data_IF_383716817210
#
_entry.id   IF_383716817210
#
_cell.length_a   1.000
_cell.length_b   1.000
_cell.length_c   1.000
_cell.angle_alpha   90.00
_cell.angle_beta   90.00
_cell.angle_gamma   90.00
#
_symmetry.space_group_name_H-M   'P 1'
#
loop_
_entity.id
_entity.type
_entity.pdbx_description
1 polymer ?
#
# COMPACT_ATOMS: atom_id res chain seq x y z
N UNK A 1 72.50 12.98 18.59
CA UNK A 1 72.28 11.87 20.05
C UNK A 1 70.90 11.76 20.26
N UNK A 2 70.14 10.71 20.06
CA UNK A 2 68.84 9.88 20.33
C UNK A 2 68.08 9.74 18.80
N UNK A 3 68.15 8.65 18.43
CA UNK A 3 67.34 8.11 17.44
C UNK A 3 66.20 7.43 18.72
N UNK A 4 64.95 8.18 17.51
CA UNK A 4 63.47 7.89 17.87
C UNK A 4 63.08 6.99 16.87
N UNK A 5 62.90 5.44 16.65
CA UNK A 5 62.61 4.54 16.36
C UNK A 5 60.82 4.55 16.23
N UNK A 6 60.19 4.91 15.09
CA UNK A 6 58.51 4.56 15.34
C UNK A 6 58.32 3.25 14.78
N UNK A 7 57.10 2.81 15.80
CA UNK A 7 56.62 1.94 15.61
C UNK A 7 55.25 1.73 14.92
N UNK A 8 55.35 1.24 14.09
CA UNK A 8 54.47 0.77 12.93
C UNK A 8 53.21 -0.38 13.71
N UNK A 9 51.69 0.17 14.09
CA UNK A 9 50.81 -1.01 14.72
C UNK A 9 50.21 -1.83 13.36
N UNK A 10 50.20 -3.02 13.54
CA UNK A 10 49.34 -3.65 13.03
C UNK A 10 48.55 -3.72 12.42
N UNK A 11 47.72 -3.99 11.23
CA UNK A 11 45.99 -4.11 11.09
C UNK A 11 45.76 -5.43 11.41
N UNK A 12 44.73 -4.97 12.44
CA UNK A 12 43.40 -6.34 12.82
C UNK A 12 42.62 -6.21 12.36
N UNK A 13 42.29 -7.23 11.71
CA UNK A 13 40.80 -7.26 11.17
C UNK A 13 39.60 -7.20 12.11
N UNK A 14 38.47 -6.64 12.10
CA UNK A 14 37.40 -6.72 12.87
C UNK A 14 36.42 -6.46 12.37
N UNK A 15 35.46 -7.37 12.68
CA UNK A 15 33.90 -7.64 11.93
C UNK A 15 33.46 -6.21 11.93
N UNK A 16 32.63 -6.10 10.91
CA UNK A 16 31.59 -4.94 10.53
C UNK A 16 30.19 -4.95 11.74
N UNK A 17 30.22 -4.27 12.52
CA UNK A 17 29.44 -3.44 13.92
C UNK A 17 28.24 -2.95 12.84
N UNK A 18 26.98 -2.68 12.69
CA UNK A 18 26.42 -1.53 12.00
C UNK A 18 26.22 -0.05 12.36
N UNK A 19 26.63 0.83 12.11
CA UNK A 19 26.69 2.36 12.65
C UNK A 19 25.45 2.60 13.57
N UNK A 20 25.89 2.64 14.44
CA UNK A 20 25.33 3.58 15.54
C UNK A 20 25.12 4.88 15.42
N UNK A 21 24.34 5.72 15.03
CA UNK A 21 24.03 7.04 15.38
C UNK A 21 23.84 7.35 16.61
N UNK A 22 25.53 7.77 17.02
CA UNK A 22 25.38 8.87 18.23
C UNK A 22 25.04 10.10 18.40
N UNK A 23 23.83 10.42 18.36
CA UNK A 23 23.13 11.54 18.73
C UNK A 23 22.26 11.65 19.66
N UNK A 24 22.60 10.68 20.82
CA UNK A 24 21.53 11.24 21.71
C UNK A 24 21.80 11.96 22.44
N UNK A 25 21.26 12.99 22.21
CA UNK A 25 20.53 13.98 23.36
C UNK A 25 19.49 14.06 23.86
N UNK A 26 19.57 13.88 25.43
CA UNK A 26 18.67 13.90 26.27
C UNK A 26 16.88 14.39 25.76
N UNK A 27 16.29 14.00 24.83
CA UNK A 27 14.68 13.73 24.45
C UNK A 27 14.58 12.76 24.88
N UNK A 28 15.02 11.55 25.28
CA UNK A 28 14.20 9.76 26.06
C UNK A 28 13.41 9.96 26.82
N UNK A 29 12.76 10.94 27.54
CA UNK A 29 12.44 10.54 28.85
C UNK A 29 10.93 11.21 28.74
N UNK A 30 10.72 11.62 27.75
CA UNK A 30 9.42 12.23 27.65
C UNK A 30 8.47 11.92 26.83
N UNK A 31 8.68 10.71 25.82
CA UNK A 31 7.85 10.23 24.73
C UNK A 31 6.86 9.61 25.07
N UNK A 32 6.54 9.01 26.21
CA UNK A 32 5.95 7.83 26.31
C UNK A 32 4.82 8.20 27.12
N UNK A 33 4.91 9.67 27.66
CA UNK A 33 3.47 10.49 28.04
C UNK A 33 2.90 11.56 27.21
N UNK A 34 3.50 11.74 26.26
CA UNK A 34 3.27 12.88 25.20
C UNK A 34 2.27 12.71 24.14
N UNK A 35 1.67 11.41 23.88
CA UNK A 35 1.00 10.86 22.53
C UNK A 35 -0.07 11.27 22.01
N UNK A 36 -0.96 11.80 23.12
CA UNK A 36 -1.95 12.66 23.53
C UNK A 36 -2.31 14.02 23.43
N UNK A 37 -0.99 15.01 23.83
CA UNK A 37 -1.14 16.10 24.05
C UNK A 37 -1.55 16.84 22.68
N UNK A 38 -2.59 17.25 22.02
CA UNK A 38 -2.80 18.89 20.97
C UNK A 38 -1.60 19.50 21.09
N UNK A 39 -0.36 19.64 20.71
CA UNK A 39 0.97 20.88 20.87
C UNK A 39 -0.11 21.55 20.29
N UNK A 40 0.02 23.07 20.58
CA UNK A 40 -0.37 23.92 19.34
C UNK A 40 0.53 24.22 18.62
N UNK A 41 0.06 23.83 17.25
CA UNK A 41 1.23 23.61 16.20
C UNK A 41 1.38 25.16 15.62
N UNK A 42 1.26 26.45 16.75
CA UNK A 42 1.91 27.72 16.28
C UNK A 42 3.58 27.69 16.66
N UNK A 43 4.01 27.04 17.17
CA UNK A 43 5.80 27.31 17.06
C UNK A 43 6.41 26.28 16.12
N UNK A 44 6.14 24.94 15.45
CA UNK A 44 6.72 24.21 14.50
C UNK A 44 6.18 24.19 13.60
N UNK A 45 5.26 24.93 12.66
CA UNK A 45 5.59 25.07 11.47
C UNK A 45 6.47 25.75 11.23
N UNK A 46 7.26 25.23 9.57
CA UNK A 46 8.14 26.19 8.90
C UNK A 46 6.85 27.23 8.44
N UNK A 47 7.97 28.51 8.13
CA UNK A 47 7.32 29.96 8.20
C UNK A 47 6.19 30.00 6.97
N UNK A 48 7.39 29.34 5.91
CA UNK A 48 6.37 29.16 4.39
C UNK A 48 5.07 28.62 4.23
N UNK A 49 4.83 27.71 5.03
CA UNK A 49 3.41 26.69 5.52
C UNK A 49 2.82 27.52 6.40
N UNK A 50 3.13 28.17 6.82
CA UNK A 50 2.45 29.36 7.88
C UNK A 50 2.07 30.54 6.63
N UNK A 51 3.11 31.17 5.99
CA UNK A 51 2.60 32.17 4.95
C UNK A 51 1.94 32.01 3.79
N UNK A 52 2.03 30.67 3.33
CA UNK A 52 1.61 30.23 1.99
C UNK A 52 0.17 29.41 1.93
N UNK A 53 0.10 28.69 3.42
CA UNK A 53 -0.86 27.61 4.04
C UNK A 53 -2.64 28.47 4.22
N UNK A 54 -3.27 27.60 3.72
CA UNK A 54 -4.92 27.72 3.97
C UNK A 54 -5.10 26.91 4.93
N UNK A 55 -5.77 27.67 5.87
CA UNK A 55 -5.86 26.58 7.34
C UNK A 55 -7.47 26.83 7.60
N UNK A 56 -8.35 25.42 7.85
CA UNK A 56 -9.01 25.02 8.49
C UNK A 56 -9.06 24.60 10.24
N UNK A 57 -10.38 25.27 10.76
CA UNK A 57 -10.06 23.67 11.94
C UNK A 57 -10.90 22.75 11.88
N UNK A 58 -10.77 22.08 12.55
CA UNK A 58 -11.36 21.00 12.65
C UNK A 58 -11.51 19.86 13.85
N UNK A 59 -13.14 18.91 14.09
CA UNK A 59 -13.31 18.75 14.99
C UNK A 59 -13.83 16.95 14.79
N UNK A 60 -14.13 16.48 15.48
CA UNK A 60 -14.39 15.02 15.91
C UNK A 60 -16.14 14.91 15.75
N UNK A 61 -16.82 14.45 14.47
CA UNK A 61 -17.97 14.25 14.68
C UNK A 61 -18.22 12.55 14.44
N UNK A 62 -19.28 12.16 14.92
CA UNK A 62 -19.71 11.09 14.39
C UNK A 62 -20.88 10.96 13.59
N UNK A 63 -20.37 10.38 12.42
CA UNK A 63 -21.42 9.67 11.26
C UNK A 63 -21.46 8.40 11.12
N UNK A 64 -21.97 8.02 10.37
CA UNK A 64 -22.30 6.47 10.27
C UNK A 64 -22.49 5.46 11.11
N UNK A 65 -21.92 6.33 12.43
CA UNK A 65 -21.36 5.26 13.31
C UNK A 65 -19.63 5.37 13.37
N UNK A 66 -18.95 6.14 12.79
CA UNK A 66 -17.76 6.42 12.88
C UNK A 66 -17.01 7.93 13.21
N UNK A 67 -15.77 8.10 14.00
CA UNK A 67 -15.88 8.75 14.16
C UNK A 67 -15.02 9.99 13.23
N UNK A 68 -14.86 10.81 13.01
CA UNK A 68 -14.63 11.86 11.43
C UNK A 68 -13.82 13.06 12.03
N UNK A 69 -13.30 13.35 11.44
CA UNK A 69 -12.41 14.56 11.51
C UNK A 69 -12.98 15.46 10.12
N UNK A 70 -13.88 16.43 10.65
CA UNK A 70 -14.56 17.50 10.04
C UNK A 70 -14.08 18.57 10.28
N UNK A 71 -13.99 19.37 8.62
CA UNK A 71 -13.23 20.61 8.52
C UNK A 71 -14.14 21.71 8.91
N UNK A 72 -13.84 23.17 9.21
CA UNK A 72 -14.99 23.98 9.42
C UNK A 72 -13.81 25.12 9.23
N UNK A 73 -14.51 26.27 8.44
CA UNK A 73 -14.05 27.69 8.28
C UNK A 73 -13.58 28.19 10.05
N UNK A 74 -13.02 28.56 9.71
CA UNK A 74 -12.50 29.62 11.23
C UNK A 74 -13.25 30.90 11.40
N UNK A 75 -13.81 31.77 10.33
CA UNK A 75 -14.38 32.71 9.90
C UNK A 75 -15.21 32.42 10.38
N UNK A 76 -16.34 31.54 10.06
CA UNK A 76 -17.80 31.54 9.78
C UNK A 76 -18.22 30.38 11.24
N UNK A 77 -17.31 29.32 11.09
CA UNK A 77 -17.73 28.39 11.69
C UNK A 77 -19.02 27.41 10.60
N UNK A 78 -19.29 27.37 9.27
CA UNK A 78 -19.49 26.73 9.10
C UNK A 78 -18.63 25.41 8.41
N UNK A 79 -19.25 24.31 7.97
CA UNK A 79 -18.15 23.13 7.41
C UNK A 79 -17.08 23.91 6.20
N UNK A 80 -15.82 23.44 5.81
CA UNK A 80 -15.07 23.93 4.99
C UNK A 80 -15.12 22.98 3.63
N UNK A 81 -15.24 23.69 2.78
CA UNK A 81 -14.75 22.87 1.50
C UNK A 81 -13.64 22.57 0.62
N UNK A 82 -12.96 21.50 1.17
CA UNK A 82 -11.59 20.73 0.89
C UNK A 82 -11.44 21.27 -0.74
N UNK A 83 -12.24 21.93 -1.68
CA UNK A 83 -12.04 22.07 -2.69
C UNK A 83 -12.19 23.57 -3.25
N UNK A 84 -12.29 24.25 -1.72
CA UNK A 84 -12.78 26.01 -2.34
C UNK A 84 -11.94 26.46 -1.11
N UNK A 85 -10.82 27.23 -1.56
CA UNK A 85 -9.61 28.07 -0.63
C UNK A 85 -10.21 29.08 -0.05
N UNK A 86 -11.59 29.93 -0.42
CA UNK A 86 -11.95 30.78 0.47
C UNK A 86 -12.84 30.11 1.61
N UNK A 87 -13.33 29.02 1.61
CA UNK A 87 -14.07 28.24 2.90
C UNK A 87 -12.42 27.94 3.57
N UNK A 88 -11.85 28.58 3.63
CA UNK A 88 -10.54 28.47 4.66
C UNK A 88 -9.61 29.43 4.67
N UNK A 89 -8.92 29.97 6.07
CA UNK A 89 -8.21 31.61 6.28
C UNK A 89 -6.86 31.01 6.55
N UNK A 90 -6.17 32.15 6.55
CA UNK A 90 -5.03 32.93 6.92
C UNK A 90 -4.15 31.59 8.68
N UNK A 91 -3.06 31.28 8.92
CA UNK A 91 -2.90 30.60 10.03
C UNK A 91 -3.04 31.28 11.27
N UNK A 92 -2.90 32.57 10.96
CA UNK A 92 -3.37 33.36 12.57
C UNK A 92 -4.54 33.28 12.72
N UNK A 93 -5.83 33.33 11.99
CA UNK A 93 -7.30 33.43 12.13
C UNK A 93 -7.28 32.09 12.39
N UNK A 94 -7.30 31.15 11.66
CA UNK A 94 -7.34 29.16 12.23
C UNK A 94 -6.68 29.03 13.72
N UNK A 95 -5.64 29.45 14.13
CA UNK A 95 -4.59 28.93 15.49
C UNK A 95 -5.32 30.01 16.45
N UNK A 96 -6.17 31.15 16.20
CA UNK A 96 -6.75 31.84 17.22
C UNK A 96 -8.54 31.50 17.65
N UNK A 97 -8.71 30.04 16.39
CA UNK A 97 -10.14 29.78 16.67
C UNK A 97 -10.45 28.64 17.47
N UNK A 98 -11.51 29.12 18.58
CA UNK A 98 -11.57 28.18 19.96
C UNK A 98 -12.69 27.44 19.39
N UNK A 99 -13.01 25.97 20.51
CA UNK A 99 -14.17 25.26 20.35
C UNK A 99 -13.88 24.09 19.03
N UNK A 100 -12.11 23.93 18.68
CA UNK A 100 -12.22 22.79 17.93
C UNK A 100 -10.95 22.16 18.11
N UNK A 101 -10.85 20.42 17.65
CA UNK A 101 -10.04 19.86 18.11
C UNK A 101 -8.41 20.21 17.68
N UNK A 102 -8.46 20.42 17.01
CA UNK A 102 -7.27 21.11 16.19
C UNK A 102 -7.22 22.11 14.48
N UNK A 103 -6.54 22.34 13.92
CA UNK A 103 -6.16 22.70 12.73
C UNK A 103 -6.06 22.43 11.76
N UNK A 104 -5.96 22.39 10.42
CA UNK A 104 -6.23 21.39 9.32
C UNK A 104 -5.56 22.44 8.51
N UNK A 105 -5.01 22.14 7.17
CA UNK A 105 -4.29 22.44 6.38
C UNK A 105 -4.69 22.33 5.17
N UNK A 106 -5.77 22.63 3.36
CA UNK A 106 -6.01 22.28 2.99
C UNK A 106 -4.87 22.58 1.61
N UNK A 107 -4.99 21.10 0.70
CA UNK A 107 -4.19 21.34 -0.20
C UNK A 107 -4.22 22.26 -1.07
N UNK A 108 -3.53 23.96 -1.31
CA UNK A 108 -3.55 24.91 -1.93
C UNK A 108 -2.27 25.37 -2.23
N UNK A 109 -2.08 26.25 -3.00
CA UNK A 109 -1.07 27.27 -3.50
C UNK A 109 0.32 26.54 -3.39
N UNK A 110 0.70 25.18 -4.41
CA UNK A 110 1.54 24.81 -4.69
C UNK A 110 1.72 23.61 -3.04
N UNK A 111 1.30 23.32 -2.26
CA UNK A 111 0.96 22.84 -0.63
C UNK A 111 0.66 21.50 -1.14
N UNK A 112 1.16 20.16 -0.76
CA UNK A 112 1.12 19.22 -1.20
C UNK A 112 1.55 18.07 0.17
N UNK A 113 0.88 17.42 0.38
CA UNK A 113 0.74 16.16 1.69
C UNK A 113 1.09 15.05 1.23
N UNK A 114 1.65 14.06 2.03
CA UNK A 114 1.53 12.28 1.92
C UNK A 114 1.20 12.58 3.36
N UNK A 115 -0.13 11.33 3.76
CA UNK A 115 -0.90 10.58 4.74
C UNK A 115 -0.39 9.21 4.40
N UNK A 116 0.18 8.92 5.60
CA UNK A 116 0.67 7.65 5.58
C UNK A 116 0.41 6.85 7.47
N UNK A 117 -0.79 5.88 7.02
CA UNK A 117 -1.31 5.75 8.16
C UNK A 117 -0.98 4.22 8.90
N UNK A 118 -0.75 4.62 9.92
CA UNK A 118 -0.67 2.98 10.98
C UNK A 118 0.88 2.21 10.55
N UNK A 119 1.87 3.72 10.29
CA UNK A 119 3.09 3.08 9.82
C UNK A 119 3.92 3.51 11.25
N UNK A 120 3.62 3.79 12.82
CA UNK A 120 4.76 4.15 13.37
C UNK A 120 4.32 3.02 14.61
N UNK A 121 4.97 2.21 14.91
CA UNK A 121 4.94 1.42 15.84
C UNK A 121 5.15 2.11 17.57
N UNK A 122 4.76 1.53 18.10
CA UNK A 122 4.88 1.75 19.87
C UNK A 122 6.24 2.11 20.19
N UNK A 123 7.11 1.77 19.57
CA UNK A 123 8.76 1.92 19.62
C UNK A 123 8.77 3.14 19.35
N UNK A 124 8.16 4.18 18.82
CA UNK A 124 8.40 4.86 17.60
C UNK A 124 9.15 4.63 16.24
N UNK A 125 9.47 3.41 15.90
CA UNK A 125 9.98 3.11 14.61
C UNK A 125 8.99 2.98 13.50
N UNK A 126 9.21 3.65 11.88
CA UNK A 126 8.58 3.31 11.10
C UNK A 126 8.22 1.79 10.32
N UNK A 127 7.22 1.85 9.59
CA UNK A 127 6.84 0.41 8.83
C UNK A 127 8.33 0.57 7.48
N UNK A 128 8.74 -0.63 7.17
CA UNK A 128 9.84 0.15 6.28
C UNK A 128 9.17 0.69 4.80
N UNK A 129 8.04 1.03 4.47
CA UNK A 129 7.55 1.64 3.23
C UNK A 129 7.89 3.14 3.83
N UNK A 130 7.11 3.48 4.80
CA UNK A 130 7.00 4.72 5.65
C UNK A 130 8.46 5.86 5.82
N UNK A 131 9.82 4.38 6.61
CA UNK A 131 10.78 4.96 6.42
C UNK A 131 11.52 5.38 5.27
N UNK A 132 11.30 4.51 4.30
CA UNK A 132 11.73 4.97 2.69
C UNK A 132 11.17 6.13 2.07
N UNK A 133 9.72 6.27 1.90
CA UNK A 133 9.12 7.66 2.05
C UNK A 133 9.43 8.58 3.16
N UNK A 134 9.30 8.63 4.39
CA UNK A 134 10.44 9.76 4.43
C UNK A 134 11.51 10.05 4.53
N UNK A 135 12.66 9.20 3.69
CA UNK A 135 13.68 9.25 3.53
C UNK A 135 14.10 9.94 1.98
N UNK A 136 13.10 9.40 1.32
CA UNK A 136 12.87 9.97 0.22
C UNK A 136 12.46 11.31 -0.16
N UNK A 137 11.56 11.61 1.02
CA UNK A 137 10.57 13.01 0.57
C UNK A 137 11.71 14.23 1.59
N UNK A 138 12.32 13.70 2.72
CA UNK A 138 13.01 14.65 3.19
C UNK A 138 12.54 16.12 3.30
N UNK A 139 11.59 15.80 4.04
CA UNK A 139 11.08 17.51 3.77
C UNK A 139 9.84 17.50 5.47
N UNK A 140 9.37 18.37 5.50
CA UNK A 140 8.36 19.10 6.86
C UNK A 140 7.85 17.33 7.37
N UNK A 141 7.90 16.80 8.10
CA UNK A 141 7.17 15.35 8.37
C UNK A 141 7.00 16.25 10.10
N UNK A 142 5.50 15.35 10.49
CA UNK A 142 5.00 15.56 11.64
C UNK A 142 4.14 14.24 12.02
N UNK A 143 3.79 13.93 13.31
CA UNK A 143 2.98 12.73 13.83
C UNK A 143 1.46 13.33 13.38
N UNK A 144 0.80 12.04 12.98
CA UNK A 144 -0.61 12.39 12.53
C UNK A 144 -1.27 12.66 14.12
N UNK A 145 -2.33 13.11 14.00
CA UNK A 145 -3.68 13.30 15.23
C UNK A 145 -3.37 12.07 16.33
N UNK A 146 -3.64 10.98 15.80
CA UNK A 146 -3.83 9.76 16.38
C UNK A 146 -2.63 9.26 17.16
N UNK A 147 -1.03 9.70 16.90
CA UNK A 147 -0.03 9.35 17.06
C UNK A 147 0.66 7.91 16.24
N UNK A 148 0.18 7.14 15.36
CA UNK A 148 0.56 6.28 14.82
C UNK A 148 0.81 6.74 13.30
N UNK A 149 0.42 7.41 12.84
CA UNK A 149 0.60 7.70 11.83
C UNK A 149 1.55 9.11 11.32
N UNK A 150 2.18 9.40 10.23
CA UNK A 150 2.97 10.61 10.11
C UNK A 150 2.18 11.27 8.61
N UNK A 151 2.26 12.24 8.58
CA UNK A 151 2.16 13.88 7.68
C UNK A 151 3.40 14.24 6.77
N UNK A 152 3.15 14.39 6.30
CA UNK A 152 4.67 15.05 5.18
C UNK A 152 4.08 16.22 4.11
N UNK A 153 4.37 17.28 4.68
CA UNK A 153 4.32 18.16 3.88
C UNK A 153 5.65 19.31 3.24
N UNK A 154 5.01 19.46 1.39
CA UNK A 154 6.44 19.64 0.39
C UNK A 154 5.45 20.49 -0.42
N UNK A 155 6.36 20.79 -0.77
CA UNK A 155 5.72 21.27 -2.19
C UNK A 155 6.10 21.20 -3.82
N UNK A 156 5.09 21.18 -4.79
CA UNK A 156 5.26 20.24 -5.67
C UNK A 156 4.27 21.18 -6.76
N UNK A 157 4.91 22.75 -7.35
CA UNK A 157 4.34 23.57 -7.87
C UNK A 157 4.21 23.49 -9.14
N UNK A 158 2.95 23.20 -9.58
CA UNK A 158 2.86 23.00 -11.36
C UNK A 158 3.18 21.49 -11.37
N UNK A 159 2.98 20.57 -10.58
CA UNK A 159 3.35 19.32 -10.41
C UNK A 159 2.09 18.58 -11.67
N UNK A 160 2.27 18.01 -12.47
CA UNK A 160 1.06 17.22 -12.96
C UNK A 160 0.87 15.90 -12.99
N UNK A 161 -0.36 16.01 -12.08
CA UNK A 161 -0.72 15.06 -11.58
C UNK A 161 -1.76 13.75 -12.55
N UNK A 162 -1.26 12.54 -12.76
CA UNK A 162 -1.87 11.95 -14.00
C UNK A 162 -2.81 10.56 -13.00
N UNK A 163 -4.20 11.11 -12.82
CA UNK A 163 -4.79 10.29 -11.67
C UNK A 163 -5.12 8.84 -12.77
N UNK A 164 -4.86 8.87 -14.52
CA UNK A 164 -5.30 7.73 -14.74
C UNK A 164 -3.82 6.64 -14.48
N UNK A 165 -3.01 7.26 -14.22
CA UNK A 165 -1.64 6.64 -14.05
C UNK A 165 -1.48 6.27 -12.73
N UNK A 166 -2.30 7.05 -11.54
CA UNK A 166 -1.66 6.90 -10.36
C UNK A 166 -3.08 7.55 -9.35
N UNK A 167 -2.59 6.09 -8.25
CA UNK A 167 -3.49 6.33 -7.37
C UNK A 167 -3.86 7.43 -6.41
N UNK A 168 -4.70 8.28 -5.79
CA UNK A 168 -4.32 9.12 -4.67
C UNK A 168 -4.16 7.95 -3.16
N UNK A 169 -4.90 6.95 -3.29
CA UNK A 169 -4.64 6.63 -2.01
C UNK A 169 -4.71 5.18 -2.47
N UNK A 170 -3.23 4.49 -1.77
CA UNK A 170 -3.52 3.18 -1.66
C UNK A 170 -3.18 2.72 -0.37
N UNK A 171 -4.84 2.05 -0.25
CA UNK A 171 -4.89 1.04 1.33
C UNK A 171 -4.73 0.14 1.42
N UNK A 172 -4.00 -0.41 0.64
CA UNK A 172 -3.09 -1.44 1.18
C UNK A 172 -1.70 -1.34 1.51
N UNK A 173 -0.89 0.04 1.23
CA UNK A 173 0.38 0.40 1.81
C UNK A 173 0.13 1.19 2.57
N UNK A 174 -1.49 1.52 3.07
CA UNK A 174 -1.61 2.95 4.07
C UNK A 174 -1.08 4.25 3.71
N UNK A 175 -1.26 4.33 2.12
CA UNK A 175 -0.41 5.44 1.24
C UNK A 175 -1.15 6.72 0.79
N UNK A 176 -1.68 7.51 1.22
CA UNK A 176 -2.22 8.56 0.60
C UNK A 176 -1.53 9.70 0.12
N UNK A 177 -1.69 10.49 -1.32
CA UNK A 177 -0.81 11.45 -1.67
C UNK A 177 -2.07 12.73 -1.98
N UNK A 178 -2.14 13.57 -1.75
CA UNK A 178 -2.57 14.85 -1.79
C UNK A 178 -1.34 15.97 -2.59
N UNK A 179 -2.08 16.31 -3.92
CA UNK A 179 -1.45 17.25 -4.37
C UNK A 179 -2.26 18.50 -5.21
N UNK A 180 -1.42 19.43 -4.78
CA UNK A 180 -2.50 21.07 -4.80
C UNK A 180 -2.49 21.36 -6.72
N UNK A 181 -4.08 21.32 -6.91
CA UNK A 181 -5.17 21.62 -7.80
C UNK A 181 -5.24 20.34 -8.45
N UNK A 182 -4.75 18.87 -8.13
CA UNK A 182 -5.18 17.71 -8.67
C UNK A 182 -5.95 16.86 -7.47
N UNK A 183 -6.06 17.14 -5.75
CA UNK A 183 -6.47 16.31 -5.21
C UNK A 183 -7.29 17.59 -4.44
N UNK A 184 -8.85 17.36 -4.02
CA UNK A 184 -9.59 18.21 -3.07
C UNK A 184 -9.96 17.59 -1.82
N UNK A 185 -8.44 17.91 -1.16
CA UNK A 185 -8.38 17.17 0.29
C UNK A 185 -7.64 18.75 1.04
N UNK A 186 -7.71 17.89 2.70
CA UNK A 186 -7.17 18.62 3.39
C UNK A 186 -6.76 18.22 4.64
N UNK A 187 -5.74 18.06 5.38
CA UNK A 187 -4.71 17.35 6.16
C UNK A 187 -4.62 18.30 7.35
N UNK A 188 -4.75 17.28 8.97
CA UNK A 188 -5.07 17.85 9.74
C UNK A 188 -3.48 18.28 10.28
N UNK A 189 -3.01 18.78 10.85
CA UNK A 189 -1.70 19.28 11.23
C UNK A 189 -1.73 19.39 13.08
N UNK A 190 -0.59 18.75 13.69
CA UNK A 190 -0.41 18.63 15.14
C UNK A 190 0.88 19.67 14.97
N UNK A 191 1.89 19.86 14.63
CA UNK A 191 2.75 20.89 15.12
C UNK A 191 4.16 19.41 15.78
N UNK A 192 3.46 18.29 16.12
CA UNK A 192 4.64 17.37 16.50
C UNK A 192 5.62 16.75 15.38
N UNK A 193 6.42 17.51 15.12
CA UNK A 193 7.59 17.09 14.24
C UNK A 193 8.60 15.82 14.81
N UNK A 194 8.68 14.71 14.19
CA UNK A 194 9.19 13.61 14.36
C UNK A 194 10.40 13.51 13.44
N UNK A 195 10.59 14.50 12.39
CA UNK A 195 12.09 14.55 11.88
C UNK A 195 12.31 15.97 11.20
N UNK A 196 14.00 16.22 11.91
CA UNK A 196 14.44 17.60 11.43
C UNK A 196 14.33 17.80 9.55
N UNK A 197 13.62 17.77 9.26
CA UNK A 197 13.85 17.83 7.74
C UNK A 197 12.93 19.49 7.35
N UNK A 198 13.76 20.40 6.36
CA UNK A 198 13.10 21.46 5.89
C UNK A 198 12.08 21.03 4.97
N UNK A 199 10.83 22.09 4.90
CA UNK A 199 9.87 21.99 3.99
C UNK A 199 10.56 22.33 2.84
N UNK A 200 10.25 21.91 1.37
CA UNK A 200 10.60 22.44 0.39
C UNK A 200 10.24 21.68 -1.14
N UNK A 201 10.77 22.20 -2.05
CA UNK A 201 10.10 21.51 -3.45
C UNK A 201 10.28 19.95 -2.99
N UNK A 202 9.67 19.72 -3.84
CA UNK A 202 9.76 17.93 -3.88
C UNK A 202 9.49 17.48 -5.05
N UNK A 203 9.30 17.75 -6.16
CA UNK A 203 8.70 17.62 -7.77
C UNK A 203 9.06 15.20 -7.79
N UNK A 204 10.52 15.87 -7.69
CA UNK A 204 11.20 14.86 -8.48
C UNK A 204 10.58 13.70 -7.11
N UNK A 205 11.06 13.59 -6.31
CA UNK A 205 11.04 13.05 -5.20
C UNK A 205 9.22 12.60 -5.35
N UNK A 206 8.26 13.56 -5.31
CA UNK A 206 7.15 13.14 -5.43
C UNK A 206 6.64 11.96 -6.87
N UNK A 207 7.43 12.60 -8.03
CA UNK A 207 7.53 11.19 -9.05
C UNK A 207 7.83 9.46 -8.59
N UNK A 208 8.89 10.18 -8.02
CA UNK A 208 9.51 8.81 -7.47
C UNK A 208 8.99 7.89 -6.63
N UNK A 209 7.94 8.66 -6.02
CA UNK A 209 7.09 7.69 -5.28
C UNK A 209 5.65 7.34 -5.67
N UNK A 210 5.29 8.53 -6.47
CA UNK A 210 3.97 7.94 -7.20
C UNK A 210 4.69 6.81 -8.32
N UNK A 211 5.49 6.31 -8.94
CA UNK A 211 5.85 5.33 -9.86
C UNK A 211 6.11 4.24 -9.19
N UNK A 212 6.77 4.03 -7.96
CA UNK A 212 6.62 3.21 -6.94
C UNK A 212 5.90 2.62 -6.12
N UNK A 213 5.17 3.66 -5.57
CA UNK A 213 3.85 3.44 -4.61
C UNK A 213 2.29 3.48 -4.93
N UNK A 214 2.34 4.44 -6.17
CA UNK A 214 0.73 4.83 -6.26
C UNK A 214 0.83 4.43 -7.69
N UNK A 215 1.44 3.82 -8.51
CA UNK A 215 1.02 3.04 -9.73
C UNK A 215 -0.16 2.50 -9.70
N UNK A 216 -1.10 2.87 -10.80
CA UNK A 216 -2.07 1.69 -10.98
C UNK A 216 -1.11 0.79 -11.98
N UNK A 217 -1.62 -0.59 -11.36
CA UNK A 217 -0.83 -1.94 -12.59
C UNK A 217 -1.65 -1.06 -13.64
N UNK A 218 -0.45 -0.71 -14.66
CA UNK A 218 -1.21 -0.35 -16.30
C UNK A 218 -2.01 -1.96 -16.61
N UNK A 219 -2.92 -1.63 -16.54
CA UNK A 219 -4.07 -2.68 -17.41
C UNK A 219 -3.27 -2.33 -18.66
N UNK A 220 -2.30 -3.17 -19.28
CA UNK A 220 -1.80 -2.65 -20.25
C UNK A 220 -3.35 -3.08 -21.64
N UNK A 221 -3.32 -1.61 -21.86
CA UNK A 221 -4.22 -1.73 -23.12
C UNK A 221 -3.72 -2.22 -24.57
N UNK A 222 -2.49 -2.54 -24.14
CA UNK A 222 -1.71 -3.87 -25.37
C UNK A 222 -1.10 -4.62 -24.87
N UNK A 223 -0.88 -5.24 -23.95
CA UNK A 223 -1.38 -6.75 -23.44
C UNK A 223 -2.30 -7.41 -23.61
N UNK A 224 -2.74 -8.05 -24.87
CA UNK A 224 -4.26 -9.29 -24.62
C UNK A 224 -3.47 -9.95 -23.52
N UNK A 225 -4.14 -9.95 -22.64
CA UNK A 225 -4.38 -11.26 -22.17
C UNK A 225 -3.81 -12.43 -22.13
N UNK A 226 -3.57 -12.37 -21.05
CA UNK A 226 -2.85 -14.09 -20.89
C UNK A 226 -4.55 -14.85 -21.11
N UNK A 227 -4.24 -15.50 -22.16
CA UNK A 227 -5.45 -15.78 -22.71
C UNK A 227 -5.83 -17.59 -21.94
N UNK A 228 -5.13 -17.35 -20.88
CA UNK A 228 -5.77 -18.80 -20.13
C UNK A 228 -6.42 -19.27 -19.15
N UNK A 229 -7.11 -17.82 -19.12
CA UNK A 229 -8.28 -17.68 -18.18
C UNK A 229 -9.86 -17.64 -18.73
N UNK A 230 -9.50 -17.24 -19.93
CA UNK A 230 -11.15 -16.94 -20.64
C UNK A 230 -11.92 -18.38 -21.02
N UNK A 231 -11.24 -19.78 -20.73
CA UNK A 231 -11.98 -21.20 -20.83
C UNK A 231 -12.86 -21.45 -19.93
N UNK A 232 -12.71 -20.86 -18.83
CA UNK A 232 -13.39 -21.01 -17.41
C UNK A 232 -15.47 -20.55 -17.74
N UNK A 233 -16.50 -21.68 -17.94
CA UNK A 233 -17.55 -21.51 -17.96
C UNK A 233 -18.41 -20.72 -16.61
N UNK A 234 -19.30 -20.16 -16.88
CA UNK A 234 -20.00 -19.84 -15.73
C UNK A 234 -19.72 -20.38 -14.52
N UNK A 235 -20.21 -21.68 -14.43
CA UNK A 235 -20.65 -22.97 -13.88
C UNK A 235 -19.28 -23.08 -13.09
N UNK A 236 -17.75 -22.82 -14.01
CA UNK A 236 -16.67 -23.34 -13.14
C UNK A 236 -16.34 -22.58 -12.43
N UNK A 237 -16.49 -21.22 -12.93
CA UNK A 237 -16.31 -20.28 -11.87
C UNK A 237 -17.20 -20.44 -10.30
N UNK A 238 -18.38 -20.27 -10.69
CA UNK A 238 -18.95 -20.26 -9.15
C UNK A 238 -18.56 -21.50 -7.95
N UNK A 239 -18.48 -22.79 -8.65
CA UNK A 239 -17.60 -23.77 -8.24
C UNK A 239 -16.32 -23.55 -7.59
N UNK A 240 -15.43 -22.98 -8.49
CA UNK A 240 -14.08 -22.16 -7.98
C UNK A 240 -14.20 -21.35 -6.59
N UNK A 241 -14.95 -20.26 -7.16
CA UNK A 241 -15.23 -19.75 -6.05
C UNK A 241 -15.74 -20.16 -4.79
N UNK A 242 -17.16 -21.11 -4.61
CA UNK A 242 -17.64 -21.27 -3.51
C UNK A 242 -16.38 -22.53 -3.15
N UNK A 243 -15.85 -23.43 -3.89
CA UNK A 243 -14.49 -24.19 -3.36
C UNK A 243 -13.35 -22.89 -2.26
N UNK A 244 -13.41 -21.46 -2.56
CA UNK A 244 -12.26 -21.23 -1.98
C UNK A 244 -12.40 -20.69 -0.47
N UNK A 245 -11.07 -20.43 -0.37
CA UNK A 245 -10.72 -19.69 0.94
C UNK A 245 -12.17 -18.53 1.72
N UNK A 246 -12.68 -17.89 1.08
CA UNK A 246 -13.63 -17.26 1.06
C UNK A 246 -14.74 -17.50 0.44
N UNK A 247 -14.84 -18.65 0.18
CA UNK A 247 -16.30 -19.28 -0.28
C UNK A 247 -17.45 -19.10 0.19
N UNK A 248 -17.44 -19.07 1.30
CA UNK A 248 -19.05 -18.95 2.43
C UNK A 248 -19.66 -17.97 2.48
N UNK A 249 -18.44 -16.68 1.92
CA UNK A 249 -18.77 -15.18 1.70
C UNK A 249 -19.02 -14.84 0.49
N UNK A 250 -18.48 -15.89 -0.70
CA UNK A 250 -18.73 -15.02 -2.27
C UNK A 250 -20.49 -15.85 -1.92
N UNK A 251 -20.69 -17.03 -1.74
CA UNK A 251 -21.79 -17.67 -1.50
C UNK A 251 -23.28 -17.12 -0.96
N UNK A 252 -22.57 -16.28 0.14
CA UNK A 252 -23.48 -15.55 0.46
C UNK A 252 -24.02 -14.38 -0.12
N UNK A 253 -23.33 -13.48 -0.46
CA UNK A 253 -23.83 -12.25 -1.36
C UNK A 253 -24.49 -12.93 -2.51
N UNK A 254 -23.76 -14.00 -3.42
CA UNK A 254 -24.35 -14.57 -4.81
C UNK A 254 -25.46 -15.00 -4.45
N UNK A 255 -25.86 -15.53 -3.40
CA UNK A 255 -26.88 -15.99 -2.70
C UNK A 255 -28.55 -14.79 -2.37
N UNK A 256 -27.68 -13.38 -2.61
CA UNK A 256 -28.34 -12.65 -2.35
C UNK A 256 -28.58 -12.22 -0.86
N UNK A 257 -27.70 -12.55 -0.05
CA UNK A 257 -27.53 -11.79 1.43
C UNK A 257 -26.89 -10.38 1.75
N UNK A 258 -27.16 -9.92 1.88
CA UNK A 258 -26.55 -8.02 2.32
C UNK A 258 -26.52 -8.31 4.00
N UNK A 259 -26.36 -9.51 4.84
CA UNK A 259 -25.66 -9.29 6.16
C UNK A 259 -23.93 -9.26 5.80
N UNK A 260 -23.85 -7.90 7.04
CA UNK A 260 -22.66 -7.94 7.45
C UNK A 260 -22.00 -6.59 6.29
N UNK A 261 -22.98 -5.81 5.16
CA UNK A 261 -22.44 -4.58 4.45
C UNK A 261 -24.10 -3.40 4.83
N UNK A 262 -23.59 -2.26 5.12
CA UNK A 262 -23.93 -1.71 5.51
C UNK A 262 -25.04 -0.86 4.82
N UNK A 263 -25.24 -1.30 2.82
CA UNK A 263 -25.98 -0.69 2.36
C UNK A 263 -26.42 -2.19 1.32
N UNK A 264 -27.25 -2.38 0.50
CA UNK A 264 -27.44 -2.98 -1.02
C UNK A 264 -26.33 -2.72 -2.08
N UNK A 265 -26.11 -1.46 -1.65
CA UNK A 265 -24.52 -0.69 -2.92
C UNK A 265 -23.46 -1.40 -2.31
N UNK A 266 -22.90 -1.44 -1.65
CA UNK A 266 -21.96 -2.23 -1.11
C UNK A 266 -21.53 -3.69 -0.94
N UNK A 267 -23.05 -4.27 -0.54
CA UNK A 267 -23.06 -5.54 -0.84
C UNK A 267 -22.79 -6.06 -2.73
N UNK A 268 -23.45 -4.80 -3.64
CA UNK A 268 -23.49 -4.94 -4.61
C UNK A 268 -21.74 -4.97 -5.46
N UNK A 269 -21.15 -4.27 -4.86
CA UNK A 269 -19.72 -4.03 -4.77
C UNK A 269 -18.76 -5.07 -4.33
N UNK A 270 -19.17 -5.16 -3.59
CA UNK A 270 -18.06 -6.54 -2.57
C UNK A 270 -18.38 -7.64 -3.45
N UNK A 271 -19.63 -8.21 -4.10
CA UNK A 271 -20.01 -9.46 -5.27
C UNK A 271 -19.48 -9.08 -6.45
N UNK A 272 -19.24 -7.45 -6.95
CA UNK A 272 -18.47 -7.60 -8.28
C UNK A 272 -17.46 -7.54 -8.34
N UNK A 273 -16.14 -7.21 -6.84
CA UNK A 273 -15.27 -7.38 -6.39
C UNK A 273 -14.67 -8.86 -6.50
N UNK A 274 -15.29 -9.65 -5.88
CA UNK A 274 -15.46 -11.00 -6.19
C UNK A 274 -15.79 -11.85 -7.58
N UNK A 275 -16.29 -11.16 -8.06
CA UNK A 275 -16.95 -11.80 -9.80
C UNK A 275 -15.34 -11.21 -10.36
N UNK A 276 -14.48 -9.83 -10.45
CA UNK A 276 -13.37 -9.05 -10.88
C UNK A 276 -12.18 -10.14 -10.63
N UNK A 277 -12.25 -10.85 -9.65
CA UNK A 277 -11.06 -11.64 -9.50
C UNK A 277 -11.04 -13.47 -10.24
N UNK A 278 -12.21 -13.72 -10.27
CA UNK A 278 -12.80 -15.20 -10.75
C UNK A 278 -13.14 -15.30 -12.28
N UNK A 279 -13.48 -14.03 -12.97
CA UNK A 279 -13.65 -14.11 -14.04
C UNK A 279 -12.15 -12.85 -15.15
N UNK A 280 -11.36 -13.14 -14.06
CA UNK A 280 -10.17 -12.12 -14.81
C UNK A 280 -10.23 -10.76 -15.51
N UNK A 281 -11.24 -10.01 -14.61
CA UNK A 281 -12.12 -8.92 -14.79
C UNK A 281 -12.70 -8.49 -16.53
N UNK A 282 -13.43 -9.48 -17.05
CA UNK A 282 -14.04 -9.73 -17.70
C UNK A 282 -15.41 -9.32 -17.63
N UNK A 283 -15.68 -8.07 -17.54
CA UNK A 283 -16.94 -7.39 -17.70
C UNK A 283 -18.64 -7.74 -17.77
N UNK A 284 -18.58 -8.72 -19.13
CA UNK A 284 -19.51 -9.63 -19.84
C UNK A 284 -19.83 -10.45 -18.76
N UNK A 285 -18.34 -11.40 -18.40
CA UNK A 285 -18.60 -12.31 -17.34
C UNK A 285 -19.58 -12.23 -16.19
N UNK A 286 -18.46 -10.86 -15.58
CA UNK A 286 -18.86 -10.59 -14.69
C UNK A 286 -20.68 -9.71 -14.46
N UNK A 287 -20.79 -9.28 -15.86
CA UNK A 287 -22.86 -8.82 -15.99
C UNK A 287 -23.53 -10.16 -15.76
N UNK A 288 -23.05 -10.95 -16.08
CA UNK A 288 -23.76 -11.93 -16.81
C UNK A 288 -23.89 -12.72 -15.02
N UNK A 289 -22.87 -13.08 -14.55
CA UNK A 289 -22.82 -13.53 -13.37
C UNK A 289 -23.47 -12.83 -11.98
N UNK A 290 -23.36 -11.58 -12.02
CA UNK A 290 -24.33 -10.56 -10.73
C UNK A 290 -25.40 -10.66 -11.62
N UNK A 291 -26.01 -10.64 -12.63
CA UNK A 291 -27.63 -10.93 -13.24
C UNK A 291 -28.25 -12.62 -12.53
N UNK A 292 -27.57 -13.50 -12.75
CA UNK A 292 -27.57 -14.33 -11.89
C UNK A 292 -27.30 -15.00 -10.63
N UNK A 293 -27.41 -13.40 -10.08
CA UNK A 293 -27.17 -13.86 -8.20
C UNK A 293 -28.72 -13.04 -7.81
N UNK A 294 -28.46 -13.72 -6.51
CA UNK A 294 -29.92 -13.19 -5.58
C UNK A 294 -29.88 -11.61 -5.42
N UNK A 295 -28.58 -10.68 -5.68
CA UNK A 295 -28.61 -9.44 -5.60
C UNK A 295 -29.08 -8.43 -6.70
N UNK A 296 -29.55 -9.55 -7.65
CA UNK A 296 -29.76 -8.53 -9.18
C UNK A 296 -31.50 -7.69 -9.05
N UNK A 297 -31.22 -6.87 -9.05
CA UNK A 297 -32.64 -5.77 -9.20
C UNK A 297 -32.78 -5.08 -10.38
N UNK A 298 -34.15 -4.26 -10.61
CA UNK A 298 -33.75 -3.26 -11.52
C UNK A 298 -32.99 -2.34 -11.49
N UNK A 299 -32.63 -1.59 -10.23
CA UNK A 299 -31.53 -0.49 -10.33
C UNK A 299 -30.29 -1.00 -10.88
N UNK A 300 -30.00 -2.22 -11.50
CA UNK A 300 -28.52 -2.78 -12.23
C UNK A 300 -28.61 -2.45 -13.38
N UNK A 301 -29.94 -2.13 -14.14
CA UNK A 301 -30.18 -1.43 -15.62
C UNK A 301 -30.25 0.25 -15.43
N UNK A 302 -30.39 0.78 -14.13
CA UNK A 302 -31.13 1.91 -14.06
C UNK A 302 -29.60 3.13 -14.88
N UNK A 303 -30.38 3.90 -15.67
CA UNK A 303 -29.37 4.53 -16.49
C UNK A 303 -28.62 5.54 -15.11
N UNK A 304 -27.33 6.37 -15.31
CA UNK A 304 -26.75 6.67 -14.48
C UNK A 304 -24.86 7.19 -14.99
N UNK A 305 -25.49 8.69 -15.36
CA UNK A 305 -24.08 9.34 -15.78
C UNK A 305 -23.52 9.20 -17.27
N UNK A 306 -24.49 8.70 -17.99
CA UNK A 306 -24.35 8.08 -19.60
C UNK A 306 -23.91 6.70 -19.72
N UNK A 307 -24.40 5.85 -18.59
CA UNK A 307 -23.90 4.18 -18.59
C UNK A 307 -25.40 3.85 -17.30
N UNK A 308 -25.27 2.42 -17.06
CA UNK A 308 -25.87 1.92 -16.03
C UNK A 308 -25.18 1.88 -14.50
N UNK A 309 -26.21 2.04 -13.50
CA UNK A 309 -25.10 1.37 -12.24
C UNK A 309 -24.64 0.08 -12.52
N UNK A 310 -24.94 -0.78 -12.92
CA UNK A 310 -24.29 -1.96 -13.02
C UNK A 310 -23.09 -2.14 -13.68
N UNK A 311 -22.73 -1.33 -14.93
CA UNK A 311 -22.14 -0.79 -15.67
C UNK A 311 -20.68 -0.26 -15.13
N UNK A 312 -21.47 0.89 -14.36
CA UNK A 312 -20.50 1.52 -13.40
C UNK A 312 -19.77 1.17 -12.18
N UNK A 313 -20.70 0.10 -11.61
CA UNK A 313 -20.11 -0.79 -10.48
C UNK A 313 -19.26 -1.66 -10.69
N UNK A 314 -19.44 -2.73 -12.15
CA UNK A 314 -18.32 -3.31 -12.85
C UNK A 314 -16.95 -2.57 -13.08
N UNK A 315 -17.04 -1.38 -13.49
CA UNK A 315 -16.00 -0.72 -13.52
C UNK A 315 -15.02 -0.49 -12.54
N UNK A 316 -15.21 0.21 -11.52
CA UNK A 316 -15.16 0.00 -10.09
C UNK A 316 -14.51 -0.90 -9.57
N UNK A 317 -15.66 -2.12 -9.73
CA UNK A 317 -14.91 -3.42 -9.28
C UNK A 317 -13.27 -3.81 -10.13
N UNK A 318 -13.20 -3.96 -11.32
CA UNK A 318 -11.83 -3.98 -12.32
C UNK A 318 -11.22 -3.01 -11.87
N UNK A 319 -11.74 -1.73 -11.59
CA UNK A 319 -10.09 -0.57 -11.09
C UNK A 319 -9.61 -1.04 -10.30
N UNK A 320 -10.48 -1.74 -9.30
CA UNK A 320 -10.10 -2.10 -7.83
C UNK A 320 -9.65 -3.34 -7.59
N UNK A 321 -9.54 -4.24 -8.26
CA UNK A 321 -8.82 -5.29 -8.29
C UNK A 321 -7.46 -5.82 -9.09
N UNK A 322 -6.57 -5.64 -7.92
CA UNK A 322 -5.49 -6.05 -8.18
C UNK A 322 -4.52 -7.16 -8.71
N UNK A 323 -5.49 -8.53 -8.37
CA UNK A 323 -5.26 -9.88 -8.39
C UNK A 323 -5.41 -10.63 -9.34
N UNK A 324 -6.24 -11.58 -9.78
CA UNK A 324 -7.22 -12.17 -10.64
C UNK A 324 -6.65 -13.74 -10.30
N UNK A 325 -8.00 -14.52 -10.75
CA UNK A 325 -7.40 -16.20 -10.62
C UNK A 325 -6.65 -16.77 -11.56
N UNK A 326 -5.75 -17.41 -11.26
CA UNK A 326 -4.87 -18.38 -12.36
C UNK A 326 -4.99 -19.40 -11.95
N UNK A 327 -5.49 -20.32 -12.66
CA UNK A 327 -5.83 -21.63 -12.53
C UNK A 327 -4.01 -22.23 -12.42
N UNK A 328 -4.35 -23.10 -11.26
CA UNK A 328 -2.65 -23.93 -11.19
C UNK A 328 -2.21 -25.04 -12.21
N UNK A 329 -1.55 -24.21 -13.16
CA UNK A 329 -0.62 -25.19 -13.77
C UNK A 329 -0.35 -26.62 -12.93
N UNK A 330 -0.73 -27.37 -13.42
CA UNK A 330 -0.36 -28.41 -13.14
C UNK A 330 1.28 -28.62 -13.74
N UNK A 331 2.19 -28.70 -13.21
CA UNK A 331 3.41 -28.87 -14.30
C UNK A 331 3.17 -30.39 -14.84
N UNK A 332 2.95 -30.09 -15.98
CA UNK A 332 3.02 -31.39 -17.50
C UNK A 332 4.17 -32.16 -16.83
N UNK A 333 4.26 -32.80 -16.01
CA UNK A 333 5.43 -33.58 -16.17
C UNK A 333 5.92 -34.26 -17.34
N UNK A 334 7.19 -33.58 -18.04
CA UNK A 334 7.52 -33.94 -19.29
C UNK A 334 8.37 -35.06 -18.51
N UNK A 335 8.26 -36.36 -18.53
CA UNK A 335 9.10 -37.46 -18.19
C UNK A 335 9.29 -37.50 -19.61
N UNK A 336 10.62 -37.02 -19.69
CA UNK A 336 11.95 -37.85 -20.80
C UNK A 336 11.33 -39.31 -20.63
N UNK A 337 11.22 -39.60 -22.50
CA UNK A 337 11.26 -40.79 -21.86
C UNK A 337 12.16 -42.05 -21.66
N UNK A 338 11.78 -42.93 -20.72
CA UNK A 338 12.80 -43.90 -20.08
C UNK A 338 13.72 -43.96 -20.80
N UNK A 339 14.45 -43.65 -21.08
CA UNK A 339 16.43 -44.47 -21.60
C UNK A 339 16.22 -46.03 -20.50
N UNK A 340 16.50 -46.44 -21.30
CA UNK A 340 16.47 -47.94 -20.60
C UNK A 340 18.17 -47.98 -20.07
N UNK A 341 18.17 -47.77 -18.44
CA UNK A 341 19.87 -48.05 -18.53
C UNK A 341 19.80 -49.47 -18.94
N UNK A 342 20.69 -49.63 -19.95
CA UNK A 342 21.30 -51.15 -20.62
C UNK A 342 22.54 -50.60 -19.65
N UNK A 343 22.85 -51.87 -18.85
CA UNK A 343 23.89 -51.77 -17.85
C UNK A 343 24.92 -52.19 -19.31
N UNK A 344 25.97 -51.64 -19.38
CA UNK A 344 27.13 -51.48 -20.65
C UNK A 344 28.02 -52.13 -19.59
N UNK A 345 27.79 -53.40 -19.16
CA UNK A 345 28.47 -54.71 -18.43
C UNK A 345 29.97 -54.06 -18.85
N UNK A 346 30.37 -54.14 -20.00
CA UNK A 346 31.74 -54.24 -20.81
C UNK A 346 32.37 -53.00 -20.28
N UNK A 347 32.10 -51.75 -19.49
CA UNK A 347 32.73 -51.05 -18.73
C UNK A 347 32.74 -51.28 -17.47
N UNK A 348 32.61 -52.14 -16.90
CA UNK A 348 32.82 -52.03 -15.07
C UNK A 348 34.17 -52.73 -15.16
N UNK A 349 35.53 -52.33 -14.63
CA UNK A 349 36.72 -52.67 -14.07
C UNK A 349 36.46 -54.05 -13.87
N UNK A 350 36.84 -54.77 -13.69
CA UNK A 350 36.91 -56.16 -12.97
C UNK A 350 37.19 -55.74 -11.70
N UNK A 351 36.63 -56.32 -10.86
CA UNK A 351 36.54 -56.82 -9.49
C UNK A 351 38.04 -57.01 -8.68
N UNK A 352 38.82 -55.99 -8.31
CA UNK A 352 40.24 -56.73 -7.41
C UNK A 352 39.81 -57.80 -6.62
N UNK A 353 39.89 -59.09 -6.83
CA UNK A 353 39.31 -59.77 -6.07
C UNK A 353 40.58 -60.35 -4.78
N UNK A 354 41.87 -59.90 -5.84
CA UNK A 354 43.14 -60.01 -4.59
C UNK A 354 42.61 -59.10 -3.72
N UNK A 355 42.36 -58.06 -3.42
CA UNK A 355 41.67 -57.28 -2.48
C UNK A 355 41.11 -57.73 -1.36
N UNK A 356 40.64 -58.76 -1.35
CA UNK A 356 39.66 -59.25 -0.23
C UNK A 356 40.76 -60.11 0.68
N UNK A 357 40.15 -60.36 1.41
CA UNK A 357 40.75 -61.08 2.03
C UNK A 357 40.68 -62.68 1.91
N UNK A 358 41.62 -64.11 2.09
CA UNK A 358 42.20 -64.98 1.47
C UNK A 358 40.90 -65.64 1.15
N UNK A 359 40.03 -65.79 2.51
CA UNK A 359 39.50 -66.92 2.41
C UNK A 359 37.64 -66.54 1.52
N UNK A 360 37.72 -65.27 1.13
CA UNK A 360 36.67 -64.44 0.38
C UNK A 360 37.57 -64.14 -0.99
N UNK A 361 38.16 -64.45 -1.54
CA UNK A 361 38.97 -64.11 -2.75
C UNK A 361 39.16 -65.86 -3.29
N UNK A 362 39.55 -66.70 -2.51
CA UNK A 362 39.61 -67.86 -2.99
C UNK A 362 37.89 -68.48 -3.58
N UNK A 363 36.88 -68.41 -2.75
CA UNK A 363 35.41 -68.11 -3.08
C UNK A 363 34.99 -67.40 -4.15
N UNK A 364 35.47 -66.23 -4.14
CA UNK A 364 34.85 -65.69 -5.75
C UNK A 364 35.44 -66.02 -6.85
N UNK A 365 36.99 -66.77 -6.73
CA UNK A 365 37.59 -66.92 -8.00
C UNK A 365 36.97 -68.60 -8.56
N UNK A 366 36.20 -68.94 -7.31
CA UNK A 366 35.72 -70.37 -7.62
C UNK A 366 34.27 -70.09 -8.53
N UNK A 367 33.62 -69.04 -8.43
CA UNK A 367 31.87 -68.71 -8.46
C UNK A 367 32.08 -67.74 -9.93
N UNK A 368 33.47 -67.39 -10.40
CA UNK A 368 33.68 -66.27 -11.26
C UNK A 368 33.67 -67.21 -12.27
#
# INVERSE_FOLDING_TARGET
>A
NEKTTALIPSVGADGGQPLRNSTKSSITENTSQNKHQNVNPQNNLPSEIVQKGRFCCWRYEERDGRKTKVPYNPLTGQMARSNDDGSFADFKIASSATGYDGIGIGIFNGICAIDLDHCVTDSGFYSGAAAEIVSLMHSYTEYSPSGNGLHILFRADGFQYDNKRYYIMNQKAGIEVYVAGATKKYVTLTGCTCENYMFGDRKKELQILLDKFMCRSEVNAGNAINADNTDLSADEILKLAKSSRNGAAFYSLYSGSQAGYLSQSEADMALCRHLAFWTGRDAHKMDALFRSSGLMRAKWDRAQSGSTYGAITIQKAIESCTEVYTPRQEPKAQFSPLVPLTPQWSELPTFPIYALPDTVSRYAAAVA
#
